data_IF_389784595001
#
_entry.id   IF_389784595001
#
_cell.length_a   1.000
_cell.length_b   1.000
_cell.length_c   1.000
_cell.angle_alpha   90.00
_cell.angle_beta   90.00
_cell.angle_gamma   90.00
#
_symmetry.space_group_name_H-M   'P 1'
#
loop_
_entity.id
_entity.type
_entity.pdbx_description
1 polymer ?
#
# COMPACT_ATOMS: atom_id res chain seq x y z
N UNK A 1 14.58 -14.17 18.11
CA UNK A 1 14.11 -12.72 16.77
C UNK A 1 15.04 -12.39 16.10
N UNK A 2 14.68 -12.47 14.59
CA UNK A 2 15.27 -13.05 13.78
C UNK A 2 15.67 -11.34 12.83
N UNK A 3 16.50 -10.63 12.32
CA UNK A 3 16.24 -10.14 11.19
C UNK A 3 16.55 -10.33 10.26
N UNK A 4 15.35 -10.40 8.85
CA UNK A 4 15.08 -10.95 7.54
C UNK A 4 15.13 -9.58 6.84
N UNK A 5 15.39 -9.39 5.60
CA UNK A 5 15.90 -8.18 4.68
C UNK A 5 13.87 -7.86 4.25
N UNK A 6 13.77 -6.88 4.16
CA UNK A 6 12.12 -6.02 3.88
C UNK A 6 11.85 -7.19 2.85
N UNK A 7 12.48 -7.02 1.59
CA UNK A 7 11.52 -7.68 0.21
C UNK A 7 11.97 -9.05 0.51
N UNK A 8 12.37 -9.75 1.75
CA UNK A 8 12.32 -11.42 1.50
C UNK A 8 10.92 -11.47 2.48
N UNK A 9 10.10 -10.76 2.81
CA UNK A 9 8.83 -11.10 3.99
C UNK A 9 7.73 -10.70 2.86
N UNK A 10 7.31 -10.43 1.87
CA UNK A 10 6.41 -9.93 0.96
C UNK A 10 5.30 -9.59 2.12
N UNK A 11 5.68 -8.20 2.88
CA UNK A 11 4.82 -6.99 3.50
C UNK A 11 4.05 -6.83 2.70
N UNK A 12 4.28 -6.03 1.03
CA UNK A 12 3.63 -5.56 0.40
C UNK A 12 2.27 -6.34 -0.50
N UNK A 13 2.22 -7.66 -0.34
CA UNK A 13 1.41 -8.88 -0.23
C UNK A 13 0.28 -8.63 0.85
N UNK A 14 0.30 -8.30 1.92
CA UNK A 14 0.08 -8.15 3.00
C UNK A 14 -0.44 -6.74 3.56
N UNK A 15 -0.24 -5.70 2.80
CA UNK A 15 -0.66 -4.36 3.13
C UNK A 15 -2.08 -4.27 3.72
N UNK A 16 -2.61 -5.06 3.54
CA UNK A 16 -4.08 -4.80 3.64
C UNK A 16 -4.87 -6.26 4.99
N UNK A 17 -3.65 -6.62 5.02
CA UNK A 17 -3.99 -7.83 5.72
C UNK A 17 -4.24 -7.43 7.61
N UNK A 18 -5.03 -7.38 8.29
CA UNK A 18 -5.48 -7.10 9.71
C UNK A 18 -4.75 -7.70 10.47
N UNK A 19 -3.92 -6.97 11.62
CA UNK A 19 -2.74 -7.69 12.34
C UNK A 19 -3.30 -6.62 14.03
N UNK A 20 -3.10 -6.95 15.00
CA UNK A 20 -3.13 -5.94 16.17
C UNK A 20 -1.49 -5.44 16.60
N UNK A 21 -2.17 -4.61 16.31
CA UNK A 21 -0.92 -3.64 16.96
C UNK A 21 -0.89 -2.64 18.53
N UNK A 22 0.12 -3.17 19.06
CA UNK A 22 -0.04 -2.65 20.55
C UNK A 22 0.65 -1.32 20.53
N UNK A 23 -0.22 -0.27 20.94
CA UNK A 23 0.46 1.18 21.38
C UNK A 23 0.43 1.35 23.00
N UNK A 24 1.36 2.55 23.33
CA UNK A 24 1.17 3.08 24.89
C UNK A 24 0.04 3.51 24.68
N UNK A 25 -0.86 3.73 25.86
CA UNK A 25 -2.07 4.39 26.77
C UNK A 25 -1.51 5.50 26.56
N UNK A 26 -0.21 6.22 26.59
CA UNK A 26 0.23 7.41 27.32
C UNK A 26 1.32 8.20 26.16
N UNK A 27 1.18 9.77 25.73
CA UNK A 27 2.49 9.56 24.69
C UNK A 27 3.73 9.57 26.00
N UNK A 28 4.68 9.12 24.90
CA UNK A 28 6.15 8.89 25.21
C UNK A 28 7.08 9.60 24.50
N UNK A 29 7.76 10.62 25.17
CA UNK A 29 9.16 10.99 24.46
C UNK A 29 10.12 10.07 24.15
N UNK A 30 9.71 9.02 24.75
CA UNK A 30 11.07 7.86 24.40
C UNK A 30 10.50 6.63 23.50
N UNK A 31 11.30 6.77 22.54
CA UNK A 31 10.94 5.96 21.28
C UNK A 31 11.11 4.25 21.80
N UNK A 32 10.05 3.51 21.13
CA UNK A 32 9.80 2.28 21.54
C UNK A 32 9.55 1.66 20.37
N UNK A 33 9.48 0.16 20.25
CA UNK A 33 9.32 -0.88 19.04
C UNK A 33 7.61 -0.63 18.87
N UNK A 34 7.51 -0.48 17.85
CA UNK A 34 5.74 -1.29 17.34
C UNK A 34 5.49 -2.57 17.28
N UNK A 35 4.76 -3.36 18.30
CA UNK A 35 5.18 -4.60 18.31
C UNK A 35 3.80 -4.81 17.05
N UNK A 36 3.04 -6.11 16.76
CA UNK A 36 2.16 -6.64 15.89
C UNK A 36 2.22 -7.75 16.17
N UNK A 37 1.20 -8.38 15.74
CA UNK A 37 0.78 -9.73 16.03
C UNK A 37 -0.16 -9.80 15.11
N UNK A 38 0.10 -11.33 13.81
CA UNK A 38 -0.36 -11.57 12.91
C UNK A 38 -1.45 -12.98 13.66
N UNK A 39 -0.82 -13.56 14.40
CA UNK A 39 -1.72 -14.77 15.08
C UNK A 39 -2.49 -14.47 16.40
N UNK A 40 -3.55 -14.95 16.66
CA UNK A 40 -3.79 -15.37 17.68
C UNK A 40 -2.67 -15.67 19.13
N UNK A 41 -2.38 -16.75 18.66
CA UNK A 41 -1.65 -17.53 19.43
C UNK A 41 -1.05 -16.46 20.29
N UNK A 42 0.05 -15.85 18.76
CA UNK A 42 1.11 -14.65 19.24
C UNK A 42 0.42 -13.52 19.88
N UNK A 43 -0.72 -12.85 19.69
CA UNK A 43 -1.46 -11.70 20.15
C UNK A 43 -1.65 -12.19 21.95
N UNK A 44 -1.82 -13.00 22.41
CA UNK A 44 -2.35 -13.36 23.70
C UNK A 44 -0.66 -13.63 24.52
N UNK A 45 0.16 -13.91 23.80
CA UNK A 45 1.28 -14.11 24.26
C UNK A 45 1.86 -12.66 24.54
N UNK A 46 1.56 -11.54 23.86
CA UNK A 46 2.06 -10.31 23.86
C UNK A 46 0.92 -9.40 24.77
N UNK A 47 0.02 -9.70 24.28
CA UNK A 47 -1.09 -9.11 25.38
C UNK A 47 -0.27 -9.06 27.00
N UNK A 48 -0.26 -10.39 27.19
CA UNK A 48 0.08 -10.74 28.83
C UNK A 48 1.53 -9.72 29.20
N UNK A 49 2.03 -9.77 28.12
CA UNK A 49 3.53 -8.73 28.62
C UNK A 49 3.11 -7.48 28.68
N UNK A 50 2.88 -6.73 27.24
CA UNK A 50 2.78 -5.26 27.14
C UNK A 50 1.31 -5.02 27.91
N UNK A 51 0.14 -5.42 28.25
CA UNK A 51 -0.87 -4.51 28.79
C UNK A 51 -0.55 -4.15 30.25
N UNK A 52 0.48 -5.18 31.34
CA UNK A 52 0.75 -4.59 32.57
C UNK A 52 1.40 -3.23 32.49
N UNK A 53 2.25 -3.33 30.72
CA UNK A 53 3.34 -1.99 30.79
C UNK A 53 2.63 -0.67 30.33
N UNK A 54 2.11 -0.83 30.21
CA UNK A 54 0.70 0.05 29.70
C UNK A 54 0.45 0.66 28.51
N UNK A 55 0.65 -0.59 27.70
CA UNK A 55 0.39 -1.00 25.98
C UNK A 55 -1.22 -1.05 25.65
N UNK A 56 -1.89 -0.69 24.84
CA UNK A 56 -3.11 -1.20 24.44
C UNK A 56 -2.95 -2.24 22.89
N UNK A 57 -4.35 -2.58 22.69
CA UNK A 57 -4.17 -3.75 21.37
C UNK A 57 -5.28 -2.68 20.99
N UNK A 58 -4.95 -2.30 19.14
CA UNK A 58 -6.01 -1.91 18.29
C UNK A 58 -5.79 -2.91 17.01
N UNK A 59 -6.44 -2.71 16.48
CA UNK A 59 -6.88 -4.05 15.01
C UNK A 59 -6.76 -2.54 13.87
N UNK A 60 -5.70 -3.25 13.31
CA UNK A 60 -5.69 -2.03 12.02
C UNK A 60 -4.95 -2.82 11.03
N UNK A 61 -4.92 -2.91 9.49
CA UNK A 61 -4.02 -3.25 8.50
C UNK A 61 -2.92 -2.91 8.56
N UNK A 62 -1.96 -3.83 7.83
CA UNK A 62 -0.26 -3.87 7.96
C UNK A 62 0.15 -2.66 8.11
N UNK A 63 -0.56 -2.22 6.54
CA UNK A 63 -0.03 -1.47 6.14
C UNK A 63 -0.17 0.25 7.18
N UNK A 64 -1.07 -0.22 7.57
CA UNK A 64 -1.21 1.40 8.71
C UNK A 64 -0.12 1.21 9.90
N UNK A 65 0.56 -0.23 10.17
CA UNK A 65 1.50 -0.22 10.79
C UNK A 65 2.60 0.21 10.31
N UNK A 66 2.93 -0.50 9.20
CA UNK A 66 4.16 0.61 8.71
C UNK A 66 3.93 1.77 8.83
N UNK A 67 3.15 2.78 8.01
CA UNK A 67 2.57 4.02 7.93
C UNK A 67 3.44 4.90 9.32
N UNK A 68 2.90 4.00 10.50
CA UNK A 68 3.16 4.60 11.61
C UNK A 68 4.44 4.91 12.34
N UNK A 69 5.30 3.72 12.18
CA UNK A 69 6.56 3.15 12.14
C UNK A 69 7.82 3.92 11.44
N UNK A 70 6.92 4.62 10.15
CA UNK A 70 8.08 5.06 8.88
C UNK A 70 7.82 6.75 9.32
N UNK A 71 6.54 6.94 9.60
CA UNK A 71 6.22 8.51 9.78
C UNK A 71 6.26 9.24 11.17
N UNK A 72 6.21 8.48 12.44
CA UNK A 72 6.08 8.74 13.84
C UNK A 72 7.46 8.52 14.52
N UNK A 73 7.87 9.76 14.65
CA UNK A 73 9.26 9.72 15.61
C UNK A 73 9.57 9.05 16.78
N UNK A 74 8.08 8.50 16.98
CA UNK A 74 8.16 8.09 18.63
C UNK A 74 8.10 6.42 18.04
N UNK A 75 8.21 5.98 16.99
CA UNK A 75 8.56 4.64 16.72
C UNK A 75 10.12 4.43 16.16
N UNK A 76 10.64 3.14 16.35
CA UNK A 76 12.16 2.81 16.34
C UNK A 76 11.86 1.80 15.30
N UNK A 77 11.37 0.92 15.58
CA UNK A 77 11.29 -0.49 15.07
C UNK A 77 10.03 -1.15 15.02
N UNK A 78 9.42 -1.96 13.67
CA UNK A 78 8.88 -2.85 13.65
C UNK A 78 8.94 -4.27 14.32
N UNK A 79 8.28 -5.00 15.29
CA UNK A 79 8.23 -6.10 15.92
C UNK A 79 7.15 -7.56 15.17
N UNK A 80 7.50 -7.85 14.67
CA UNK A 80 5.99 -8.82 13.91
C UNK A 80 5.60 -10.32 14.75
N UNK A 81 5.02 -10.49 14.62
CA UNK A 81 5.07 -11.97 15.44
C UNK A 81 4.02 -12.82 14.59
N UNK A 82 4.16 -13.93 14.71
CA UNK A 82 3.44 -14.54 14.07
C UNK A 82 3.48 -15.22 12.50
N UNK A 83 4.59 -14.50 11.70
CA UNK A 83 5.07 -14.88 10.38
C UNK A 83 5.76 -15.98 10.63
N UNK A 84 6.68 -16.20 11.75
CA UNK A 84 7.43 -17.11 11.79
C UNK A 84 7.93 -17.64 13.03
N UNK A 85 7.89 -19.38 13.22
CA UNK A 85 8.25 -19.00 14.83
C UNK A 85 9.12 -18.14 15.89
N UNK A 86 9.69 -17.25 15.39
CA UNK A 86 10.39 -16.00 16.18
C UNK A 86 9.68 -14.83 15.83
N UNK A 87 9.99 -13.93 16.69
CA UNK A 87 9.60 -13.00 16.08
C UNK A 87 10.51 -12.03 14.83
N UNK A 88 10.13 -11.31 14.40
CA UNK A 88 11.01 -10.76 13.34
C UNK A 88 11.18 -9.15 13.21
N UNK A 89 12.02 -8.67 14.02
CA UNK A 89 12.29 -6.98 13.74
C UNK A 89 12.63 -6.83 12.41
N UNK A 90 12.00 -5.55 12.07
CA UNK A 90 12.26 -4.58 10.71
C UNK A 90 12.72 -3.12 11.21
N UNK A 91 13.68 -2.44 10.97
CA UNK A 91 14.37 -1.67 11.55
C UNK A 91 13.45 -0.44 10.90
N UNK A 92 13.26 0.37 11.23
CA UNK A 92 12.74 1.74 10.46
C UNK A 92 13.75 2.31 9.02
N UNK A 93 14.76 2.13 8.89
CA UNK A 93 15.58 2.31 8.28
C UNK A 93 15.61 1.26 7.30
N UNK A 94 15.03 0.18 7.11
CA UNK A 94 14.69 -1.03 6.43
C UNK A 94 13.17 -0.69 5.73
N UNK A 95 12.67 -0.06 6.68
CA UNK A 95 11.10 0.33 5.62
C UNK A 95 10.99 1.72 4.91
N UNK A 96 11.89 2.21 4.92
CA UNK A 96 12.28 3.89 4.38
C UNK A 96 12.05 3.57 3.01
N UNK A 97 12.32 2.87 2.47
CA UNK A 97 12.46 2.38 0.48
C UNK A 97 11.15 1.84 0.27
N UNK A 98 9.89 1.95 1.11
CA UNK A 98 8.82 1.21 1.13
C UNK A 98 7.72 2.27 1.42
N UNK A 99 7.83 3.93 1.72
CA UNK A 99 7.53 5.29 2.16
C UNK A 99 6.21 4.84 1.11
N UNK A 100 6.59 5.42 0.01
CA UNK A 100 5.59 6.04 -0.87
C UNK A 100 4.41 4.65 -1.07
N UNK A 101 4.93 3.96 -1.51
CA UNK A 101 4.04 2.34 -1.68
C UNK A 101 2.99 2.50 -0.30
N UNK A 102 3.72 2.47 0.73
CA UNK A 102 2.90 2.23 2.09
C UNK A 102 2.01 3.43 2.59
N UNK A 103 2.09 5.20 2.08
CA UNK A 103 1.63 6.40 2.27
C UNK A 103 0.32 6.57 1.30
N UNK A 104 0.88 5.61 -0.15
CA UNK A 104 -0.46 5.18 -1.37
C UNK A 104 -1.26 4.63 -0.91
N UNK A 105 -0.95 2.86 -0.44
CA UNK A 105 -2.08 2.48 0.43
C UNK A 105 -2.67 3.13 1.36
N UNK A 106 -1.96 3.66 2.31
CA UNK A 106 -3.16 4.28 3.13
C UNK A 106 -4.24 5.15 2.69
N UNK A 107 -3.85 6.10 1.45
CA UNK A 107 -4.55 6.95 0.85
C UNK A 107 -5.83 6.36 0.15
N UNK A 108 -5.58 5.37 -0.35
CA UNK A 108 -6.38 4.18 -1.01
C UNK A 108 -7.08 3.62 -0.31
N UNK A 109 -6.28 3.37 0.96
CA UNK A 109 -7.41 2.54 1.71
C UNK A 109 -8.55 3.18 2.84
N UNK A 110 -7.81 4.33 2.91
CA UNK A 110 -8.95 5.74 3.48
C UNK A 110 -9.87 6.24 2.41
N UNK A 111 -9.42 6.12 1.24
CA UNK A 111 -10.64 6.66 0.42
C UNK A 111 -11.93 5.21 -0.16
N UNK A 112 -11.46 4.38 -0.11
CA UNK A 112 -12.17 2.57 0.00
C UNK A 112 -12.81 2.92 1.36
N UNK A 113 -12.45 3.13 2.41
CA UNK A 113 -13.41 2.79 3.70
C UNK A 113 -14.23 4.14 3.86
N UNK A 114 -13.98 4.81 2.85
CA UNK A 114 -15.12 6.56 2.75
C UNK A 114 -14.50 7.29 4.18
N UNK A 115 -13.25 7.29 3.92
CA UNK A 115 -13.01 7.98 5.51
C UNK A 115 -12.24 9.48 4.95
N UNK A 116 -12.03 9.41 3.46
CA UNK A 116 -11.37 10.79 2.17
C UNK A 116 -13.02 10.87 1.41
N UNK A 117 -12.35 11.35 0.86
CA UNK A 117 -13.01 11.33 -0.91
C UNK A 117 -12.01 10.89 -2.03
N UNK A 118 -12.97 10.56 -2.97
CA UNK A 118 -12.09 10.23 -4.35
C UNK A 118 -11.12 11.53 -5.14
N UNK A 119 -11.75 12.69 -5.14
CA UNK A 119 -10.74 14.02 -5.36
C UNK A 119 -10.13 14.32 -4.50
N UNK A 120 -10.23 14.01 -3.18
CA UNK A 120 -9.03 14.20 -1.64
C UNK A 120 -7.86 13.33 -2.25
N UNK A 121 -8.50 12.28 -2.23
CA UNK A 121 -7.13 11.18 -2.77
C UNK A 121 -6.73 10.83 -4.08
N UNK A 122 -7.17 11.52 -5.12
CA UNK A 122 -6.50 11.89 -6.37
C UNK A 122 -5.37 13.04 -6.03
N UNK A 123 -5.88 13.97 -5.38
CA UNK A 123 -4.72 15.16 -4.93
C UNK A 123 -3.47 14.65 -4.11
N UNK A 124 -3.89 13.62 -3.23
CA UNK A 124 -3.14 13.45 -3.00
C UNK A 124 -1.68 12.26 -3.48
N UNK A 125 -2.42 11.80 -4.47
CA UNK A 125 -1.68 10.96 -5.21
C UNK A 125 -0.96 10.71 -6.39
N UNK A 126 -1.60 12.13 -7.74
CA UNK A 126 -1.73 12.52 -8.82
C UNK A 126 -0.16 12.51 -9.22
N UNK A 127 0.63 13.01 -8.11
CA UNK A 127 2.60 12.87 -8.08
C UNK A 127 3.08 11.75 -7.96
N UNK A 128 2.64 10.30 -7.97
CA UNK A 128 3.28 9.16 -7.40
C UNK A 128 2.84 8.65 -8.74
N UNK A 129 4.34 7.75 -8.68
CA UNK A 129 4.63 6.77 -9.46
C UNK A 129 3.55 5.37 -9.25
N UNK A 130 2.95 5.42 -10.82
CA UNK A 130 2.29 4.03 -10.92
C UNK A 130 2.51 3.38 -11.82
N UNK A 131 2.17 1.75 -12.12
CA UNK A 131 3.12 1.25 -13.02
C UNK A 131 1.94 0.65 -13.69
N UNK A 132 1.63 0.94 -14.90
CA UNK A 132 0.53 -0.20 -15.98
C UNK A 132 1.64 -0.94 -17.10
N UNK A 133 0.85 -1.93 -17.21
CA UNK A 133 1.13 -3.11 -18.51
C UNK A 133 0.62 -2.74 -19.40
N UNK A 134 2.03 -1.93 -20.61
CA UNK A 134 1.69 -1.67 -21.61
C UNK A 134 3.17 -0.64 -21.58
N UNK A 135 2.96 -0.01 -23.09
CA UNK A 135 4.50 0.69 -23.54
C UNK A 135 4.55 2.02 -23.94
N UNK A 136 4.84 3.29 -23.71
CA UNK A 136 4.72 4.57 -24.05
C UNK A 136 5.68 3.91 -24.97
N UNK A 137 5.21 5.10 -26.15
CA UNK A 137 5.35 4.84 -27.87
C UNK A 137 6.72 5.52 -27.78
N UNK A 138 6.75 6.63 -27.06
CA UNK A 138 7.87 7.83 -27.37
C UNK A 138 8.10 7.83 -25.94
N UNK A 139 9.34 8.94 -25.68
CA UNK A 139 9.96 8.99 -24.61
C UNK A 139 9.18 10.50 -24.09
N UNK A 140 8.81 11.39 -24.98
CA UNK A 140 7.74 12.30 -24.60
C UNK A 140 6.84 12.17 -25.63
N UNK A 141 5.80 11.77 -24.96
CA UNK A 141 4.28 11.61 -25.51
C UNK A 141 3.63 12.70 -25.58
N UNK A 142 3.44 12.83 -26.89
CA UNK A 142 1.85 14.30 -26.86
C UNK A 142 0.68 13.35 -27.12
N UNK A 143 -0.19 15.02 -26.86
CA UNK A 143 -1.61 14.41 -26.68
C UNK A 143 -2.10 14.00 -27.98
N UNK A 144 -2.51 12.90 -27.94
CA UNK A 144 -3.20 12.21 -29.07
C UNK A 144 -2.26 10.77 -29.86
N UNK A 145 -0.95 10.34 -29.67
CA UNK A 145 -0.33 9.57 -29.53
C UNK A 145 -0.78 8.52 -29.03
N UNK A 146 -1.03 6.90 -29.71
CA UNK A 146 -1.55 5.73 -29.55
C UNK A 146 -0.41 5.39 -28.59
N UNK A 147 -1.19 4.95 -27.44
CA UNK A 147 -0.25 4.01 -26.77
C UNK A 147 -0.74 3.05 -26.34
N UNK A 148 -0.34 1.38 -26.13
CA UNK A 148 -0.82 0.26 -26.33
C UNK A 148 -0.92 0.06 -24.55
N UNK A 149 -1.88 -0.19 -23.92
CA UNK A 149 -2.47 -1.00 -22.12
C UNK A 149 -2.69 -1.69 -22.15
N UNK A 150 -2.69 -2.47 -21.06
CA UNK A 150 -3.86 -2.98 -20.63
C UNK A 150 -4.80 -2.28 -20.17
N UNK A 151 -6.13 -2.12 -20.60
CA UNK A 151 -7.57 -1.73 -19.58
C UNK A 151 -7.84 -3.17 -19.28
N UNK A 152 -8.92 -2.41 -18.25
CA UNK A 152 -10.61 -3.32 -17.41
C UNK A 152 -11.74 -2.44 -18.04
N UNK A 153 -12.65 -3.77 -18.21
CA UNK A 153 -13.75 -3.12 -18.85
C UNK A 153 -14.71 -2.88 -17.77
N UNK A 154 -15.56 -1.67 -17.63
CA UNK A 154 -16.18 -1.46 -16.25
C UNK A 154 -17.82 -0.53 -16.64
N UNK A 155 -18.10 -0.41 -16.17
CA UNK A 155 -19.46 -0.15 -16.38
C UNK A 155 -20.56 1.07 -15.29
N UNK A 156 -20.19 2.55 -15.85
CA UNK A 156 -21.05 3.32 -14.90
C UNK A 156 -21.81 3.32 -14.24
N UNK A 157 -22.51 4.29 -13.18
CA UNK A 157 -23.86 3.85 -12.40
C UNK A 157 -24.85 3.58 -13.33
N UNK A 158 -24.99 4.42 -14.77
CA UNK A 158 -25.51 4.68 -15.89
C UNK A 158 -25.97 3.77 -16.45
N UNK A 159 -25.07 2.92 -16.29
CA UNK A 159 -24.98 1.86 -17.84
C UNK A 159 -24.38 2.19 -18.65
N UNK A 160 -23.57 2.79 -18.88
CA UNK A 160 -22.50 2.99 -19.46
C UNK A 160 -21.30 2.41 -20.03
N UNK A 161 -21.12 1.42 -20.48
CA UNK A 161 -19.44 0.92 -20.16
C UNK A 161 -18.41 1.49 -20.50
N UNK A 162 -17.41 1.63 -19.90
CA UNK A 162 -15.79 1.96 -20.29
C UNK A 162 -14.69 1.47 -20.25
N UNK A 163 -13.87 2.08 -20.89
CA UNK A 163 -12.51 0.92 -20.00
C UNK A 163 -11.71 1.69 -19.30
N UNK A 164 -11.01 1.42 -18.40
CA UNK A 164 -10.15 2.03 -17.41
C UNK A 164 -8.81 1.82 -17.45
N UNK A 165 -7.48 2.50 -17.28
CA UNK A 165 -6.40 2.08 -17.25
C UNK A 165 -5.80 1.05 -16.30
N UNK A 166 -5.49 -0.37 -16.26
CA UNK A 166 -4.90 -1.01 -14.97
C UNK A 166 -3.62 -0.39 -14.60
N UNK A 167 -3.45 -0.11 -13.69
CA UNK A 167 -2.54 0.20 -12.96
C UNK A 167 -2.31 -0.11 -11.73
N UNK A 168 -0.76 -0.24 -11.25
CA UNK A 168 -0.11 -1.23 -9.80
C UNK A 168 0.78 -0.03 -9.28
N UNK A 169 0.64 0.14 -7.73
CA UNK A 169 1.87 0.84 -6.83
C UNK A 169 2.99 0.48 -7.17
N UNK A 170 3.27 -1.29 -7.70
CA UNK A 170 4.75 -1.60 -7.55
C UNK A 170 4.94 -2.05 -9.13
N UNK A 171 6.07 -2.47 -9.38
CA UNK A 171 6.70 -3.25 -10.99
C UNK A 171 6.28 -4.82 -10.85
N UNK A 172 5.94 -5.60 -9.46
CA UNK A 172 6.19 -6.55 -9.18
C UNK A 172 4.68 -6.76 -9.12
N UNK A 173 3.77 -6.36 -8.47
CA UNK A 173 2.22 -6.44 -8.44
C UNK A 173 1.98 -6.42 -10.04
N UNK A 174 2.31 -5.49 -10.74
CA UNK A 174 1.93 -5.42 -12.66
C UNK A 174 2.33 -6.76 -13.07
N UNK A 175 3.93 -7.41 -12.72
CA UNK A 175 4.33 -8.67 -13.23
C UNK A 175 3.58 -9.83 -12.74
N UNK A 176 3.19 -9.22 -11.58
CA UNK A 176 1.98 -10.85 -11.39
C UNK A 176 0.71 -11.16 -12.13
N UNK A 177 -0.18 -10.19 -12.75
CA UNK A 177 -0.71 -9.93 -13.74
C UNK A 177 -0.51 -9.85 -14.88
N UNK A 178 0.70 -10.13 -15.29
CA UNK A 178 1.08 -9.68 -16.56
C UNK A 178 1.30 -11.03 -17.34
N UNK A 179 0.07 -11.29 -17.99
CA UNK A 179 0.19 -13.17 -18.75
C UNK A 179 0.66 -12.87 -19.88
N UNK A 180 0.31 -12.13 -20.36
CA UNK A 180 1.06 -11.94 -22.07
C UNK A 180 2.35 -11.14 -21.83
N UNK A 181 3.42 -11.67 -20.77
CA UNK A 181 4.34 -10.51 -20.78
C UNK A 181 4.85 -9.39 -21.77
N UNK A 182 3.66 -8.52 -21.28
CA UNK A 182 4.16 -7.28 -22.42
C UNK A 182 4.84 -6.32 -21.19
N UNK A 183 5.27 -5.24 -22.14
CA UNK A 183 5.82 -3.88 -21.46
C UNK A 183 5.25 -3.61 -20.52
N UNK A 184 6.25 -2.97 -19.29
CA UNK A 184 5.88 -2.56 -17.76
C UNK A 184 6.16 -1.25 -17.89
N UNK A 185 5.55 -0.21 -17.89
CA UNK A 185 5.83 1.02 -17.54
C UNK A 185 5.43 2.29 -16.57
N UNK A 186 6.50 2.55 -15.53
CA UNK A 186 6.05 3.38 -14.93
C UNK A 186 5.59 4.95 -15.51
N UNK A 187 4.73 5.45 -14.69
CA UNK A 187 4.35 7.06 -15.01
C UNK A 187 3.70 7.74 -14.02
N UNK A 188 3.61 9.23 -13.87
CA UNK A 188 2.49 9.79 -12.72
C UNK A 188 1.51 9.64 -13.12
N UNK A 189 0.61 9.75 -11.66
CA UNK A 189 -0.78 9.10 -12.31
C UNK A 189 -1.11 10.85 -12.61
N UNK A 190 -0.73 11.91 -12.81
CA UNK A 190 -1.47 13.00 -13.07
C UNK A 190 -1.33 13.27 -14.58
N UNK A 191 -0.25 12.36 -15.16
CA UNK A 191 0.31 12.70 -16.33
C UNK A 191 -0.71 11.20 -17.20
N UNK A 192 -1.32 10.25 -16.63
CA UNK A 192 -1.91 9.09 -17.34
C UNK A 192 -3.27 9.76 -17.44
N UNK A 193 -3.83 10.49 -16.54
CA UNK A 193 -5.06 11.37 -16.55
C UNK A 193 -5.40 12.25 -17.75
N UNK A 194 -4.43 13.25 -17.44
CA UNK A 194 -4.27 13.96 -18.12
C UNK A 194 -3.87 13.90 -19.88
N UNK A 195 -3.31 13.18 -19.58
CA UNK A 195 -2.68 12.45 -21.44
C UNK A 195 -3.71 11.81 -21.89
N UNK A 196 -4.39 10.55 -21.45
CA UNK A 196 -5.08 10.17 -21.84
C UNK A 196 -6.60 10.30 -21.59
N UNK A 197 -6.74 11.07 -20.98
CA UNK A 197 -8.45 11.59 -20.32
C UNK A 197 -8.88 10.36 -20.44
N UNK A 198 -8.64 9.50 -19.61
CA UNK A 198 -9.47 7.80 -19.51
C UNK A 198 -9.46 7.90 -18.04
N UNK A 199 -10.51 6.58 -17.77
CA UNK A 199 -10.42 6.36 -16.10
C UNK A 199 -9.00 5.86 -16.05
N UNK A 200 -8.48 5.77 -14.37
CA UNK A 200 -7.15 5.35 -14.47
C UNK A 200 -7.60 4.15 -12.74
N UNK A 201 -7.41 2.73 -12.56
CA UNK A 201 -7.71 1.52 -11.48
C UNK A 201 -6.45 1.33 -11.47
N UNK A 202 -6.30 1.52 -9.54
CA UNK A 202 -5.28 0.95 -9.02
C UNK A 202 -5.36 0.19 -8.46
N UNK A 203 -4.59 -0.82 -8.59
CA UNK A 203 -4.64 -2.29 -7.55
C UNK A 203 -6.16 -3.05 -7.56
N UNK A 204 -6.69 -3.41 -9.11
CA UNK A 204 -7.69 -3.83 -9.50
C UNK A 204 -7.90 -5.36 -8.64
N UNK A 205 -7.42 -5.76 -8.46
CA UNK A 205 -6.80 -6.91 -7.53
C UNK A 205 -6.68 -6.91 -6.13
N UNK A 206 -7.07 -5.91 -5.52
CA UNK A 206 -6.64 -5.63 -3.99
C UNK A 206 -7.89 -5.31 -3.44
N UNK A 207 -8.30 -5.72 -2.09
CA UNK A 207 -9.12 -5.22 -1.25
C UNK A 207 -9.29 -3.60 -1.12
N UNK A 208 -8.30 -3.01 -1.67
CA UNK A 208 -8.05 -1.71 -1.18
C UNK A 208 -8.17 -0.53 -2.87
N UNK A 209 -8.37 -0.89 -3.78
CA UNK A 209 -8.50 -0.39 -5.23
C UNK A 209 -8.99 0.28 -5.27
N UNK A 210 -9.03 1.66 -5.83
CA UNK A 210 -9.30 2.95 -5.95
C UNK A 210 -9.36 3.11 -7.72
N UNK A 211 -10.03 3.83 -7.88
CA UNK A 211 -10.59 4.34 -9.50
C UNK A 211 -11.04 5.66 -9.75
N UNK A 212 -10.18 6.34 -10.61
CA UNK A 212 -10.22 8.22 -10.91
C UNK A 212 -10.76 8.05 -12.17
N UNK A 213 -12.49 8.46 -12.02
CA UNK A 213 -12.69 8.85 -13.14
C UNK A 213 -12.24 10.29 -13.98
#
# INVERSE_FOLDING_TARGET
MIKIPVENLGLFEQLDRTVVAFFKKQETTNPYDLNVSITQEHFNKKRQELEPLGFQAVQIPLGMALDNVIQQAHFKDLIIGGLAPEEIIVSKEALMPMKDIVDSFCIMYAAANNRIENSKAYELMKDKTVYFIGKLLTDIPQKGDEIAYMGIDRTANDGTPYEAVKCFLTKESAEKYNEEKRPISPANLAYLKSFWGKPVIIEPHRNYWIEFL
#
